data_IF_483623815418
#
_entry.id   IF_483623815418
#
_cell.length_a   1.000
_cell.length_b   1.000
_cell.length_c   1.000
_cell.angle_alpha   90.00
_cell.angle_beta   90.00
_cell.angle_gamma   90.00
#
_symmetry.space_group_name_H-M   'P 1'
#
loop_
_entity.id
_entity.type
_entity.pdbx_description
1 polymer ?
#
# COMPACT_ATOMS: atom_id res chain seq x y z
N UNK A 1 -18.93 -3.38 44.35
CA UNK A 1 -18.96 -4.49 43.97
C UNK A 1 -20.16 -5.17 42.90
N UNK A 2 -19.50 -4.99 41.49
CA UNK A 2 -20.73 -5.89 40.78
C UNK A 2 -19.49 -6.39 39.85
N UNK A 3 -20.37 -7.88 39.34
CA UNK A 3 -19.16 -9.14 38.84
C UNK A 3 -19.33 -9.27 37.64
N UNK A 4 -18.18 -8.76 37.19
CA UNK A 4 -17.86 -9.78 35.49
C UNK A 4 -18.69 -10.97 34.93
N UNK A 5 -19.58 -10.66 34.19
CA UNK A 5 -20.17 -11.82 33.70
C UNK A 5 -19.05 -12.49 32.42
N UNK A 6 -18.31 -13.24 32.27
CA UNK A 6 -17.38 -13.36 31.41
C UNK A 6 -18.50 -14.37 30.01
N UNK A 7 -18.55 -13.79 28.85
CA UNK A 7 -19.39 -14.77 27.89
C UNK A 7 -17.94 -15.72 27.05
N UNK A 8 -18.42 -17.21 26.88
CA UNK A 8 -17.51 -17.78 26.41
C UNK A 8 -18.36 -18.42 25.33
N UNK A 9 -17.96 -17.95 24.32
CA UNK A 9 -18.48 -18.90 23.10
C UNK A 9 -18.20 -19.85 23.15
N UNK A 10 -18.80 -21.24 22.96
CA UNK A 10 -18.58 -21.91 22.21
C UNK A 10 -18.58 -22.58 20.58
N UNK A 11 -17.88 -22.45 20.12
CA UNK A 11 -17.69 -22.89 18.48
C UNK A 11 -16.78 -24.20 17.76
N UNK A 12 -18.19 -25.25 17.64
CA UNK A 12 -18.32 -26.22 16.85
C UNK A 12 -17.29 -26.32 15.86
N UNK A 13 -16.05 -27.16 15.85
CA UNK A 13 -15.43 -27.43 14.57
C UNK A 13 -16.09 -28.40 13.78
N UNK A 14 -16.47 -28.50 12.56
CA UNK A 14 -16.45 -29.22 11.74
C UNK A 14 -15.50 -30.16 10.97
N UNK A 15 -15.68 -31.53 11.00
CA UNK A 15 -14.63 -32.28 10.71
C UNK A 15 -14.89 -32.60 9.37
N UNK A 16 -13.85 -32.45 8.22
CA UNK A 16 -14.09 -32.90 7.19
C UNK A 16 -12.92 -34.04 7.04
N UNK A 17 -13.06 -35.11 6.64
CA UNK A 17 -12.51 -35.98 6.94
C UNK A 17 -11.69 -36.15 5.13
N UNK A 18 -10.00 -36.53 5.74
CA UNK A 18 -9.75 -37.39 4.42
C UNK A 18 -9.76 -38.03 3.69
N UNK A 19 -10.01 -38.33 2.02
CA UNK A 19 -9.96 -39.90 1.10
C UNK A 19 -8.63 -40.30 1.21
N UNK A 20 -8.68 -41.68 1.69
CA UNK A 20 -7.92 -42.58 1.58
C UNK A 20 -7.59 -43.18 0.13
N UNK A 21 -6.08 -43.33 -0.32
CA UNK A 21 -5.87 -43.72 -1.29
C UNK A 21 -5.37 -45.38 -1.46
N UNK A 22 -6.24 -46.00 -1.86
CA UNK A 22 -6.16 -47.38 -1.96
C UNK A 22 -5.95 -47.73 -3.06
N UNK A 23 -5.14 -48.70 -4.28
CA UNK A 23 -4.91 -49.13 -5.45
C UNK A 23 -6.02 -49.51 -5.66
N UNK A 24 -5.94 -50.00 -7.39
CA UNK A 24 -5.54 -51.36 -7.92
C UNK A 24 -5.32 -51.31 -9.37
N UNK A 25 -4.30 -51.85 -10.33
CA UNK A 25 -4.45 -52.34 -11.27
C UNK A 25 -5.09 -51.72 -12.79
N UNK A 26 -3.80 -51.16 -13.72
CA UNK A 26 -3.46 -52.02 -14.85
C UNK A 26 -4.79 -52.55 -16.21
N UNK A 27 -4.87 -51.72 -17.21
CA UNK A 27 -5.12 -51.97 -18.14
C UNK A 27 -4.05 -51.23 -19.31
N UNK A 28 -4.03 -51.62 -19.99
CA UNK A 28 -2.70 -51.38 -20.84
C UNK A 28 -3.97 -51.96 -22.71
N UNK A 29 -4.21 -50.62 -23.11
CA UNK A 29 -5.31 -51.15 -24.78
C UNK A 29 -4.74 -50.04 -25.46
N UNK A 30 -5.06 -49.89 -26.53
CA UNK A 30 -3.64 -49.70 -27.71
C UNK A 30 -4.28 -47.98 -28.45
N UNK A 31 -3.73 -47.21 -28.66
CA UNK A 31 -3.49 -45.92 -29.65
C UNK A 31 -4.32 -46.53 -31.20
N UNK A 32 -5.75 -45.12 -30.84
CA UNK A 32 -6.07 -45.04 -32.16
C UNK A 32 -5.44 -44.07 -32.67
N UNK A 33 -4.57 -43.69 -34.08
CA UNK A 33 -4.30 -42.88 -34.77
C UNK A 33 -5.77 -42.28 -35.60
N UNK A 34 -6.10 -41.05 -35.09
CA UNK A 34 -7.24 -40.21 -35.38
C UNK A 34 -6.83 -38.81 -35.33
N UNK A 35 -6.97 -38.17 -36.54
CA UNK A 35 -6.79 -37.01 -36.65
C UNK A 35 -7.96 -35.96 -36.53
N UNK A 36 -7.95 -35.02 -35.81
CA UNK A 36 -8.96 -34.09 -35.49
C UNK A 36 -8.40 -32.47 -35.51
N UNK A 37 -9.23 -31.82 -36.29
CA UNK A 37 -8.64 -30.25 -36.04
C UNK A 37 -9.35 -29.33 -35.12
N UNK A 38 -8.59 -28.19 -34.57
CA UNK A 38 -9.01 -27.14 -33.59
C UNK A 38 -8.77 -27.53 -31.61
N UNK A 39 -8.01 -26.81 -31.40
CA UNK A 39 -7.91 -25.26 -31.48
C UNK A 39 -6.79 -24.73 -31.32
N UNK A 40 -6.08 -23.78 -31.89
CA UNK A 40 -5.60 -23.00 -31.26
C UNK A 40 -5.81 -22.39 -29.97
N UNK A 41 -4.54 -22.45 -29.12
CA UNK A 41 -4.54 -21.58 -28.11
C UNK A 41 -4.20 -20.55 -28.32
N UNK A 42 -5.44 -20.05 -27.99
CA UNK A 42 -5.56 -18.49 -28.29
C UNK A 42 -4.26 -17.94 -26.63
N UNK A 43 -3.34 -17.96 -27.12
CA UNK A 43 -2.60 -17.12 -25.85
C UNK A 43 -3.36 -16.09 -25.50
N UNK A 44 -4.48 -15.87 -24.39
CA UNK A 44 -4.70 -15.30 -24.37
C UNK A 44 -3.28 -13.89 -23.46
N UNK A 45 -3.63 -13.35 -24.99
CA UNK A 45 -2.50 -11.59 -24.36
C UNK A 45 -3.27 -10.95 -23.08
N UNK A 46 -2.93 -11.62 -21.98
CA UNK A 46 -3.45 -11.08 -20.58
C UNK A 46 -2.11 -9.63 -20.62
N UNK A 47 -1.80 -9.17 -22.01
CA UNK A 47 -1.65 -7.94 -21.42
C UNK A 47 -2.59 -6.67 -20.90
N UNK A 48 -3.13 -7.01 -19.83
CA UNK A 48 -2.92 -6.45 -18.42
C UNK A 48 -2.01 -5.12 -18.87
N UNK A 49 -1.76 -4.40 -19.80
CA UNK A 49 -1.26 -3.25 -19.55
C UNK A 49 -1.35 -2.53 -17.60
N UNK A 50 -0.73 -3.50 -17.34
CA UNK A 50 -0.17 -2.85 -15.54
C UNK A 50 -0.17 -1.29 -15.42
N UNK A 51 -0.84 -0.75 -15.66
CA UNK A 51 -0.74 0.88 -15.48
C UNK A 51 0.64 1.14 -15.17
N UNK A 52 1.80 1.21 -15.95
CA UNK A 52 3.01 1.66 -16.37
C UNK A 52 3.27 2.76 -16.90
N UNK A 53 2.18 3.48 -17.15
CA UNK A 53 2.07 4.44 -17.66
C UNK A 53 2.11 5.66 -16.35
N UNK A 54 3.18 6.81 -16.46
CA UNK A 54 3.91 7.27 -17.35
C UNK A 54 5.10 5.87 -16.98
N UNK A 55 5.97 5.11 -17.67
CA UNK A 55 6.71 4.97 -17.96
C UNK A 55 7.90 5.68 -17.76
N UNK A 56 9.07 5.08 -16.71
CA UNK A 56 10.45 6.46 -16.46
C UNK A 56 11.19 6.16 -15.22
N UNK A 57 11.55 4.73 -14.72
CA UNK A 57 11.91 5.06 -13.63
C UNK A 57 12.98 5.59 -13.82
N UNK A 58 13.79 6.13 -12.56
CA UNK A 58 14.65 7.15 -12.33
C UNK A 58 15.16 6.66 -10.77
N UNK A 59 16.91 6.80 -11.16
CA UNK A 59 17.12 6.86 -9.53
C UNK A 59 17.75 7.74 -9.16
N UNK A 60 17.32 8.02 -7.81
CA UNK A 60 17.42 9.19 -7.23
C UNK A 60 18.02 8.97 -5.61
N UNK A 61 18.66 10.02 -4.71
CA UNK A 61 19.32 9.84 -3.80
C UNK A 61 18.51 10.84 -2.92
N UNK A 62 17.52 9.68 -1.83
CA UNK A 62 16.98 10.65 -0.87
C UNK A 62 17.95 11.43 0.26
N UNK A 63 17.18 12.86 0.46
CA UNK A 63 18.07 13.78 1.37
C UNK A 63 17.15 14.65 1.87
N UNK A 64 17.53 14.73 3.34
CA UNK A 64 16.12 15.31 4.52
C UNK A 64 15.89 16.95 3.76
N UNK A 65 14.97 17.31 4.04
CA UNK A 65 14.28 18.31 3.57
C UNK A 65 13.40 18.75 4.50
N UNK A 66 13.68 19.34 5.49
CA UNK A 66 12.59 19.70 6.67
C UNK A 66 11.57 20.58 6.46
N UNK A 67 11.80 21.68 5.38
CA UNK A 67 10.38 21.58 4.55
C UNK A 67 9.13 21.76 4.84
N UNK A 68 9.32 20.03 4.64
CA UNK A 68 8.18 19.01 4.19
C UNK A 68 7.79 18.68 5.85
N UNK A 69 8.91 18.32 6.76
CA UNK A 69 8.80 18.08 8.01
C UNK A 69 8.07 18.55 9.12
N UNK A 70 8.72 20.24 9.18
CA UNK A 70 8.10 21.17 10.20
C UNK A 70 6.28 21.44 10.22
N UNK A 71 6.17 22.16 11.50
CA UNK A 71 4.91 22.73 11.52
C UNK A 71 3.90 23.42 10.51
N UNK A 72 2.87 23.52 10.20
CA UNK A 72 2.36 23.95 9.21
C UNK A 72 2.74 25.66 9.52
N UNK A 73 3.03 26.49 8.35
CA UNK A 73 3.71 27.56 7.86
C UNK A 73 3.48 27.85 6.34
N UNK A 74 3.39 28.85 5.94
CA UNK A 74 3.67 29.68 4.57
C UNK A 74 4.44 28.96 3.72
N UNK A 75 5.81 28.94 4.22
CA UNK A 75 6.54 27.87 3.39
C UNK A 75 6.31 26.00 3.01
N UNK A 76 5.85 25.74 4.35
CA UNK A 76 5.78 24.44 4.49
C UNK A 76 3.94 24.26 3.41
N UNK A 77 3.22 25.06 3.33
CA UNK A 77 2.11 24.76 2.53
C UNK A 77 2.37 24.81 1.18
N UNK A 78 2.95 26.11 0.92
CA UNK A 78 3.75 26.57 -0.35
C UNK A 78 4.70 24.86 -1.17
N UNK A 79 5.63 24.28 -0.04
CA UNK A 79 6.17 23.52 -0.41
C UNK A 79 5.21 22.28 -0.74
N UNK A 80 4.32 21.90 0.20
CA UNK A 80 3.47 20.90 -0.28
C UNK A 80 2.34 20.74 -1.23
N UNK A 81 2.31 22.18 -1.58
CA UNK A 81 0.96 22.36 -2.83
C UNK A 81 1.97 21.75 -3.78
N UNK A 82 3.16 22.53 -4.01
CA UNK A 82 4.12 22.37 -5.25
C UNK A 82 4.83 20.82 -5.33
N UNK A 83 3.93 19.98 -4.49
CA UNK A 83 4.65 18.84 -5.37
C UNK A 83 3.41 18.03 -6.23
N UNK A 84 2.60 18.58 -6.20
CA UNK A 84 1.04 18.49 -6.80
C UNK A 84 1.92 18.98 -8.19
N UNK A 85 0.74 18.20 -9.33
CA UNK A 85 0.83 18.62 -10.35
C UNK A 85 -0.79 19.54 -10.71
N UNK A 86 -0.85 20.36 -11.59
CA UNK A 86 -2.35 21.57 -11.93
C UNK A 86 -3.44 20.06 -11.59
N UNK A 87 -4.61 20.28 -11.10
CA UNK A 87 -5.46 19.47 -11.39
C UNK A 87 -5.46 18.37 -9.20
N UNK A 88 -4.11 18.68 -9.10
CA UNK A 88 -4.11 17.82 -7.65
C UNK A 88 -4.10 16.27 -7.78
N UNK A 89 -3.49 15.81 -9.00
CA UNK A 89 -3.23 14.29 -9.30
C UNK A 89 -4.87 13.73 -9.83
N UNK A 90 -6.10 14.25 -9.63
CA UNK A 90 -7.11 13.76 -10.73
C UNK A 90 -6.73 13.67 -12.36
N UNK A 91 -6.99 12.48 -12.78
CA UNK A 91 -7.09 12.20 -14.13
C UNK A 91 -8.17 11.52 -14.55
N UNK A 92 -8.64 11.80 -16.50
CA UNK A 92 -9.26 11.06 -16.51
C UNK A 92 -8.52 10.65 -18.32
N UNK A 93 -8.99 9.31 -18.55
CA UNK A 93 -8.03 8.99 -19.69
C UNK A 93 -9.45 7.84 -20.05
N UNK A 94 -9.15 8.28 -21.72
CA UNK A 94 -10.57 7.63 -22.38
C UNK A 94 -10.96 5.61 -22.18
N UNK A 95 -9.55 5.05 -21.97
CA UNK A 95 -9.19 3.98 -21.80
C UNK A 95 -9.09 3.45 -20.60
N UNK A 96 -8.52 3.77 -19.29
CA UNK A 96 -7.36 3.90 -18.49
C UNK A 96 -8.16 4.32 -17.35
N UNK A 97 -9.25 5.11 -16.90
CA UNK A 97 -9.98 6.22 -16.21
C UNK A 97 -11.36 6.63 -17.07
N UNK A 98 -11.99 6.04 -17.80
CA UNK A 98 -13.24 6.66 -18.17
C UNK A 98 -13.96 7.58 -17.61
N UNK A 99 -13.54 7.73 -16.29
CA UNK A 99 -14.71 8.21 -14.89
C UNK A 99 -13.55 8.61 -14.95
N UNK A 100 -13.62 10.15 -13.75
CA UNK A 100 -12.60 10.84 -13.16
C UNK A 100 -12.02 10.12 -11.83
N UNK A 101 -10.95 9.77 -12.10
CA UNK A 101 -10.12 8.75 -11.09
C UNK A 101 -8.90 10.15 -10.15
N UNK A 102 -8.28 9.55 -9.09
CA UNK A 102 -7.35 10.13 -8.72
C UNK A 102 -6.48 9.00 -8.37
N UNK A 103 -5.08 9.52 -9.03
CA UNK A 103 -3.91 8.50 -8.82
C UNK A 103 -3.49 8.35 -7.25
N UNK A 104 -2.80 7.61 -7.16
CA UNK A 104 -2.81 6.70 -5.47
C UNK A 104 -1.90 7.45 -4.56
N UNK A 105 -0.53 7.65 -5.47
CA UNK A 105 0.52 8.33 -4.71
C UNK A 105 0.11 10.14 -4.10
N UNK A 106 -0.83 10.64 -5.54
CA UNK A 106 -1.45 11.84 -4.71
C UNK A 106 -2.06 12.02 -3.42
N UNK A 107 -3.44 11.01 -3.51
CA UNK A 107 -3.90 10.59 -2.35
C UNK A 107 -3.11 10.26 -1.18
N UNK A 108 -1.94 9.19 -1.40
CA UNK A 108 -1.08 9.30 -0.08
C UNK A 108 -0.39 10.01 0.08
N UNK A 109 0.21 11.02 -0.06
CA UNK A 109 0.92 12.13 -0.63
C UNK A 109 0.08 13.17 0.68
N UNK A 110 -1.35 13.68 -0.11
CA UNK A 110 -2.10 14.18 0.84
C UNK A 110 -2.92 13.92 1.97
N UNK A 111 -3.11 12.32 2.14
CA UNK A 111 -2.99 11.77 3.60
C UNK A 111 -1.94 12.52 4.54
N UNK A 112 -0.34 11.76 4.03
CA UNK A 112 0.41 12.18 4.26
C UNK A 112 1.17 13.82 5.53
N UNK A 113 0.51 14.83 3.96
CA UNK A 113 0.76 16.01 4.90
C UNK A 113 -0.73 16.21 5.76
N UNK A 114 -2.31 15.69 5.67
CA UNK A 114 -2.94 15.71 6.64
C UNK A 114 -2.43 15.36 7.97
N UNK A 115 -1.71 13.93 7.95
CA UNK A 115 -1.49 13.34 9.33
C UNK A 115 0.04 14.29 9.95
N UNK A 116 0.68 15.04 9.16
CA UNK A 116 1.39 16.31 9.56
C UNK A 116 0.78 17.05 10.33
N UNK A 117 -0.13 17.70 9.50
CA UNK A 117 -1.34 18.84 10.11
C UNK A 117 -1.69 18.30 11.74
N UNK A 118 -2.11 17.46 11.71
CA UNK A 118 -2.82 16.50 12.61
C UNK A 118 -1.62 16.32 13.87
N UNK A 119 -1.08 16.03 13.51
CA UNK A 119 0.32 15.59 14.75
C UNK A 119 0.60 17.15 15.43
N UNK A 120 1.04 18.05 14.52
CA UNK A 120 1.22 19.86 15.08
C UNK A 120 0.25 20.30 15.56
N UNK A 121 -0.81 19.52 15.30
CA UNK A 121 -2.08 20.29 15.91
C UNK A 121 -2.46 20.05 17.35
N UNK A 122 -2.03 18.43 17.34
CA UNK A 122 -2.00 17.50 19.07
C UNK A 122 -1.31 18.57 19.57
N UNK A 123 -0.06 18.36 19.15
CA UNK A 123 1.48 18.77 20.25
C UNK A 123 0.77 20.45 20.63
N UNK A 124 0.45 20.96 19.96
CA UNK A 124 -0.45 22.71 20.55
C UNK A 124 -0.94 22.54 21.67
N UNK A 125 -1.78 21.34 22.28
CA UNK A 125 -2.73 21.49 23.14
C UNK A 125 -2.13 20.96 24.32
N UNK A 126 -0.46 20.27 24.33
CA UNK A 126 0.08 20.11 25.10
C UNK A 126 1.43 21.30 25.74
N UNK A 127 1.28 22.11 26.83
CA UNK A 127 2.01 23.13 26.99
C UNK A 127 3.19 22.09 27.30
N UNK A 128 4.88 21.66 26.16
CA UNK A 128 5.94 21.43 26.33
C UNK A 128 5.81 20.37 27.84
N UNK A 129 6.21 18.75 26.88
CA UNK A 129 7.09 17.91 27.76
C UNK A 129 8.35 18.45 27.46
N UNK A 130 9.44 18.37 28.57
CA UNK A 130 10.65 19.14 28.15
C UNK A 130 11.64 18.17 28.05
N UNK A 131 12.33 18.69 26.48
CA UNK A 131 13.67 17.59 26.19
C UNK A 131 14.62 17.07 27.40
N UNK A 132 13.58 16.88 28.17
CA UNK A 132 14.38 15.41 29.55
C UNK A 132 14.67 14.91 28.70
N UNK A 133 15.84 13.84 28.25
CA UNK A 133 16.26 12.63 27.80
C UNK A 133 16.36 11.69 29.26
N UNK A 134 15.10 11.41 29.39
CA UNK A 134 14.37 10.40 30.62
C UNK A 134 13.34 10.03 29.99
N UNK A 135 13.69 8.40 29.49
CA UNK A 135 13.25 7.56 28.60
C UNK A 135 12.90 8.02 27.09
N UNK A 136 13.93 7.57 26.24
CA UNK A 136 13.79 7.87 24.86
C UNK A 136 13.45 6.55 24.24
N UNK A 137 12.58 5.84 24.26
CA UNK A 137 12.21 4.98 23.08
C UNK A 137 12.87 5.64 21.94
N UNK A 138 13.78 5.69 21.03
CA UNK A 138 14.24 6.29 19.98
C UNK A 138 12.87 6.37 19.19
N UNK A 139 12.10 6.03 18.86
CA UNK A 139 11.32 6.56 18.14
C UNK A 139 10.16 7.29 18.47
N UNK A 140 10.03 7.70 19.68
CA UNK A 140 9.13 8.40 20.00
C UNK A 140 9.48 10.19 20.20
N UNK A 141 10.73 10.79 20.62
CA UNK A 141 11.13 11.88 19.90
C UNK A 141 10.52 12.87 18.83
N UNK A 142 10.80 13.59 18.97
CA UNK A 142 9.69 14.98 17.96
C UNK A 142 10.84 15.04 16.81
N UNK A 143 12.08 14.54 17.05
CA UNK A 143 13.24 14.46 15.96
C UNK A 143 12.86 13.49 15.10
N UNK A 144 12.94 12.72 15.45
CA UNK A 144 12.45 11.06 14.94
C UNK A 144 11.41 11.53 14.26
N UNK A 145 10.21 11.83 14.72
CA UNK A 145 8.91 11.93 14.05
C UNK A 145 8.75 12.80 12.86
N UNK A 146 9.30 13.74 12.97
CA UNK A 146 9.37 15.14 12.12
C UNK A 146 10.03 14.37 11.06
N UNK A 147 11.64 13.74 11.27
CA UNK A 147 12.54 13.15 9.93
C UNK A 147 11.61 12.03 9.20
N UNK A 148 10.34 11.54 9.70
CA UNK A 148 9.54 10.28 9.36
C UNK A 148 8.88 10.89 8.09
N UNK A 149 8.39 12.14 8.53
CA UNK A 149 7.09 12.87 7.23
C UNK A 149 8.15 12.67 6.32
N UNK A 150 9.28 13.27 5.97
CA UNK A 150 9.87 13.80 5.02
C UNK A 150 10.81 12.37 4.32
N UNK A 151 10.43 11.43 5.23
CA UNK A 151 11.05 9.97 4.23
C UNK A 151 9.82 9.23 3.62
N UNK A 152 8.96 9.64 4.43
CA UNK A 152 7.79 8.83 3.86
C UNK A 152 7.30 9.58 2.52
N UNK A 153 7.30 10.75 2.74
CA UNK A 153 6.92 11.79 0.85
C UNK A 153 7.87 11.16 0.47
N UNK A 154 9.35 10.89 0.42
CA UNK A 154 10.00 10.48 -0.64
C UNK A 154 10.13 9.22 -0.67
N UNK A 155 9.55 8.73 0.07
CA UNK A 155 9.83 6.64 -0.31
C UNK A 155 8.21 6.71 -1.12
N UNK A 156 6.87 7.54 -0.85
CA UNK A 156 5.80 7.27 -2.21
C UNK A 156 6.40 8.01 -3.24
N UNK A 157 7.06 9.10 -3.60
CA UNK A 157 7.15 9.62 -4.53
C UNK A 157 8.19 8.75 -5.46
N UNK A 158 8.90 7.94 -4.34
CA UNK A 158 10.24 7.02 -5.42
C UNK A 158 9.60 5.52 -5.92
N UNK A 159 8.32 5.59 -5.22
CA UNK A 159 7.78 4.46 -5.26
C UNK A 159 6.39 4.76 -5.97
N UNK A 160 6.38 5.91 -6.82
CA UNK A 160 5.02 6.67 -6.74
C UNK A 160 3.74 5.98 -7.44
N UNK A 161 2.95 5.24 -6.35
CA UNK A 161 1.58 4.68 -6.75
C UNK A 161 0.64 4.92 -8.00
N UNK A 162 0.96 4.34 -9.10
CA UNK A 162 0.07 5.04 -10.51
C UNK A 162 -1.19 4.05 -10.12
N UNK A 163 -1.74 3.26 -9.36
CA UNK A 163 -3.32 2.63 -9.20
C UNK A 163 -4.28 3.89 -9.48
N UNK A 164 -4.99 4.23 -10.21
CA UNK A 164 -6.57 4.66 -10.13
C UNK A 164 -7.19 4.29 -9.11
N UNK A 165 -7.86 5.30 -8.17
CA UNK A 165 -8.93 5.38 -7.45
C UNK A 165 -10.15 6.30 -8.24
N UNK A 166 -11.12 5.79 -8.23
CA UNK A 166 -12.63 6.42 -8.78
C UNK A 166 -13.03 7.06 -7.87
N UNK A 167 -13.46 8.35 -8.26
CA UNK A 167 -14.07 9.82 -7.49
C UNK A 167 -15.28 8.98 -6.96
N UNK A 168 -15.41 9.22 -5.51
CA UNK A 168 -16.79 9.32 -5.04
C UNK A 168 -17.35 10.45 -5.43
N UNK A 169 -19.16 10.43 -5.84
CA UNK A 169 -19.49 11.43 -6.04
C UNK A 169 -19.93 12.11 -4.81
N UNK A 170 -20.61 11.16 -3.64
CA UNK A 170 -20.70 12.26 -2.14
C UNK A 170 -19.90 12.87 -1.51
N UNK A 171 -18.29 11.98 -1.69
CA UNK A 171 -17.76 12.53 -0.83
C UNK A 171 -16.28 13.48 -1.86
N UNK A 172 -17.19 13.70 -3.22
CA UNK A 172 -15.95 14.62 -4.09
C UNK A 172 -14.83 14.60 -3.83
N UNK A 173 -14.25 12.97 -3.78
CA UNK A 173 -12.96 12.35 -3.53
C UNK A 173 -12.81 11.18 -3.69
N UNK A 174 -11.38 10.35 -3.79
CA UNK A 174 -11.11 8.87 -3.25
C UNK A 174 -11.49 8.73 -1.91
N UNK A 175 -12.02 7.10 -1.73
CA UNK A 175 -11.78 6.51 -0.52
C UNK A 175 -10.51 5.97 -0.37
N UNK A 176 -9.36 5.34 -1.46
CA UNK A 176 -8.68 5.05 -1.31
C UNK A 176 -8.85 3.34 -1.99
N UNK A 177 -10.19 2.96 -1.63
CA UNK A 177 -10.55 1.60 -1.10
C UNK A 177 -11.63 1.03 -2.38
N UNK A 178 -11.82 -0.46 -2.64
CA UNK A 178 -12.80 -1.04 -3.31
C UNK A 178 -12.15 -1.33 -5.00
N UNK A 179 -10.95 -0.60 -5.21
CA UNK A 179 -10.51 -0.66 -6.42
C UNK A 179 -9.10 -1.70 -6.36
N UNK A 180 -9.07 -2.74 -7.74
CA UNK A 180 -8.40 -3.29 -7.52
C UNK A 180 -7.03 -2.83 -7.97
N UNK A 181 -5.53 -3.16 -7.27
CA UNK A 181 -4.16 -2.70 -7.10
C UNK A 181 -3.33 -3.83 -7.70
N UNK A 182 -2.50 -3.56 -8.17
CA UNK A 182 -1.28 -3.76 -8.45
C UNK A 182 0.18 -3.58 -7.69
N UNK A 183 0.26 -4.73 -6.85
CA UNK A 183 1.20 -4.17 -5.54
C UNK A 183 2.17 -5.66 -5.61
N UNK A 184 3.65 -4.56 -5.01
CA UNK A 184 4.50 -6.03 -4.82
C UNK A 184 4.08 -7.06 -4.30
N UNK A 185 3.91 -7.87 -3.71
CA UNK A 185 3.67 -9.24 -3.34
C UNK A 185 4.76 -8.75 -1.69
N UNK A 186 3.92 -8.58 -0.67
CA UNK A 186 4.25 -8.38 0.60
C UNK A 186 4.83 -9.46 1.33
N UNK A 187 3.88 -10.64 1.44
CA UNK A 187 4.32 -11.88 1.63
C UNK A 187 5.50 -12.51 1.32
N UNK A 188 6.32 -12.52 0.14
CA UNK A 188 7.07 -12.89 -0.53
C UNK A 188 8.36 -11.76 -0.19
N UNK A 189 7.83 -10.44 0.11
CA UNK A 189 8.91 -9.27 0.26
C UNK A 189 9.78 -9.96 2.07
N UNK A 190 8.78 -10.61 2.91
CA UNK A 190 8.81 -11.00 3.98
C UNK A 190 9.32 -12.20 4.01
N UNK A 191 9.15 -12.80 3.53
CA UNK A 191 9.68 -14.40 3.60
C UNK A 191 11.59 -13.96 2.96
N UNK A 192 11.27 -13.83 2.14
CA UNK A 192 12.69 -13.13 1.48
C UNK A 192 13.86 -12.26 2.79
N UNK A 193 13.06 -11.57 3.75
CA UNK A 193 13.64 -10.37 4.45
C UNK A 193 14.03 -11.53 5.39
N UNK A 194 13.40 -12.19 6.04
CA UNK A 194 13.47 -13.21 7.17
C UNK A 194 14.37 -14.28 7.01
N UNK A 195 14.80 -15.00 5.64
CA UNK A 195 15.27 -15.82 4.90
C UNK A 195 17.19 -15.36 4.99
N UNK A 196 16.98 -13.57 5.27
CA UNK A 196 18.63 -13.21 5.01
C UNK A 196 18.76 -11.91 6.04
N UNK A 197 17.89 -12.26 7.07
CA UNK A 197 17.75 -11.06 8.57
C UNK A 197 19.08 -11.29 9.11
N UNK A 198 19.73 -9.66 9.25
CA UNK A 198 20.98 -9.98 9.85
C UNK A 198 21.06 -10.60 11.18
N UNK A 199 22.56 -11.38 11.68
CA UNK A 199 22.28 -12.24 13.08
C UNK A 199 22.82 -10.94 13.95
N UNK A 200 22.48 -10.33 14.39
CA UNK A 200 23.70 -10.08 15.61
C UNK A 200 24.41 -11.42 16.41
N UNK A 201 25.50 -10.36 16.05
CA UNK A 201 26.89 -11.15 16.60
C UNK A 201 26.45 -11.26 18.08
#
# INVERSE_FOLDING_TARGET
MAKNQLLTSHTKLLDVGEPSLEFLSSFVFPLPLGSSLQSGVTLVQNTMASISAPSGSITTVMKYNRTFSDPPSEDTSQAWNGIYPKGVGFVQHPTLAPEPSGLSVFHQLHCLDALRIAYYTALQGHPSHPTSHADHNEHDDPHHVRHCFDYIRQSLMCHADTNLEPVDPKLGGTTGWGSPKTCRDYHSVKQWAKHWMARKE
#
